data_IF_785840768903
#
_entry.id   IF_785840768903
#
_cell.length_a   1.000
_cell.length_b   1.000
_cell.length_c   1.000
_cell.angle_alpha   90.00
_cell.angle_beta   90.00
_cell.angle_gamma   90.00
#
_symmetry.space_group_name_H-M   'P 1'
#
loop_
_entity.id
_entity.type
_entity.pdbx_description
1 polymer ?
#
# COMPACT_ATOMS: atom_id res chain seq x y z
N UNK A 1 -12.13 6.68 3.68
CA UNK A 1 -11.82 6.73 2.20
C UNK A 1 -10.89 5.84 1.93
N UNK A 2 -11.04 4.93 0.56
CA UNK A 2 -9.71 4.41 0.04
C UNK A 2 -9.89 4.93 -1.95
N UNK A 3 -8.37 4.98 -1.76
CA UNK A 3 -7.92 5.47 -2.93
C UNK A 3 -7.39 4.36 -3.78
N UNK A 4 -7.36 3.92 -4.46
CA UNK A 4 -6.53 2.51 -5.07
C UNK A 4 -5.88 2.94 -6.50
N UNK A 5 -4.61 3.41 -6.41
CA UNK A 5 -4.06 4.03 -7.12
C UNK A 5 -4.17 4.49 -8.92
N UNK A 6 -5.15 5.49 -8.64
CA UNK A 6 -5.36 6.18 -9.53
C UNK A 6 -4.72 6.30 -10.81
N UNK A 7 -5.28 6.28 -12.16
CA UNK A 7 -4.53 6.08 -13.20
C UNK A 7 -4.90 7.02 -14.60
N UNK A 8 -5.72 8.01 -13.70
CA UNK A 8 -6.15 9.41 -14.28
C UNK A 8 -5.99 10.69 -13.34
N UNK A 9 -5.91 11.50 -13.91
CA UNK A 9 -6.15 12.38 -12.63
C UNK A 9 -7.03 12.95 -12.60
N UNK A 10 -7.29 13.43 -10.99
CA UNK A 10 -8.48 13.99 -10.40
C UNK A 10 -8.83 15.13 -10.93
N UNK A 11 -10.12 15.77 -11.17
CA UNK A 11 -10.29 17.17 -10.99
C UNK A 11 -9.95 18.26 -9.74
N UNK A 12 -9.99 19.48 -10.71
CA UNK A 12 -9.23 20.61 -9.28
C UNK A 12 -10.77 20.11 -8.42
N UNK A 13 -11.71 19.92 -8.62
CA UNK A 13 -13.00 19.76 -7.35
C UNK A 13 -12.88 18.50 -7.03
N UNK A 14 -12.30 17.50 -7.37
CA UNK A 14 -12.68 16.53 -6.80
C UNK A 14 -11.04 16.30 -5.56
N UNK A 15 -10.08 16.79 -6.38
CA UNK A 15 -9.17 16.75 -5.20
C UNK A 15 -9.18 18.03 -3.93
N UNK A 16 -9.70 19.00 -4.25
CA UNK A 16 -10.60 20.23 -3.12
C UNK A 16 -11.42 18.87 -2.30
N UNK A 17 -12.44 18.18 -2.57
CA UNK A 17 -13.24 17.75 -1.80
C UNK A 17 -12.56 16.40 -0.96
N UNK A 18 -11.47 15.69 -1.47
CA UNK A 18 -10.71 14.90 -0.75
C UNK A 18 -9.54 15.47 0.28
N UNK A 19 -9.17 16.97 -0.04
CA UNK A 19 -9.08 17.77 1.19
C UNK A 19 -9.25 18.14 2.00
N UNK A 20 -10.41 18.54 2.04
CA UNK A 20 -11.89 19.04 2.83
C UNK A 20 -11.91 18.02 3.78
N UNK A 21 -12.03 16.55 3.14
CA UNK A 21 -12.83 15.75 3.83
C UNK A 21 -11.82 15.07 5.09
N UNK A 22 -10.23 15.19 4.60
CA UNK A 22 -9.01 15.12 5.55
C UNK A 22 -9.02 16.16 6.51
N UNK A 23 -8.55 17.38 6.20
CA UNK A 23 -8.97 18.47 7.08
C UNK A 23 -10.13 18.78 7.88
N UNK A 24 -11.14 18.17 7.55
CA UNK A 24 -12.14 17.82 8.64
C UNK A 24 -12.04 16.89 9.81
N UNK A 25 -11.17 16.01 9.80
CA UNK A 25 -10.30 14.80 10.69
C UNK A 25 -11.13 13.47 9.68
N UNK A 26 -10.84 13.26 8.39
CA UNK A 26 -10.86 12.04 7.70
C UNK A 26 -10.29 11.40 7.81
N UNK A 27 -10.27 10.04 7.52
CA UNK A 27 -9.37 8.95 7.21
C UNK A 27 -9.15 8.39 6.24
N UNK A 28 -8.02 8.26 5.83
CA UNK A 28 -7.84 7.74 4.16
C UNK A 28 -6.68 6.46 4.38
N UNK A 29 -6.71 5.43 3.27
CA UNK A 29 -6.03 4.86 2.64
C UNK A 29 -5.54 5.12 1.31
N UNK A 30 -4.55 5.37 1.36
CA UNK A 30 -4.34 5.90 -0.86
C UNK A 30 -3.22 4.82 -1.25
N UNK A 31 -2.75 4.10 -2.45
CA UNK A 31 -1.92 3.73 -2.64
C UNK A 31 -2.01 4.70 -4.09
N UNK A 32 0.06 4.43 -4.40
CA UNK A 32 0.12 5.22 -5.12
C UNK A 32 0.87 4.09 -6.66
N UNK A 33 0.98 4.62 -7.64
CA UNK A 33 1.28 3.61 -8.77
C UNK A 33 2.65 4.89 -9.66
N UNK A 34 3.73 3.68 -9.80
CA UNK A 34 5.19 4.64 -10.07
C UNK A 34 4.66 4.88 -11.70
N UNK A 35 3.67 4.16 -12.57
CA UNK A 35 3.74 4.23 -13.53
C UNK A 35 2.70 5.60 -14.58
N UNK A 36 2.14 6.04 -13.26
CA UNK A 36 1.09 7.27 -13.08
C UNK A 36 1.49 8.57 -12.29
N UNK A 37 2.77 8.84 -12.07
CA UNK A 37 3.02 9.99 -11.88
C UNK A 37 2.79 11.47 -11.95
N UNK A 38 2.32 11.47 -13.62
CA UNK A 38 1.80 12.90 -13.93
C UNK A 38 0.32 13.11 -13.87
N UNK A 39 0.02 13.25 -12.37
CA UNK A 39 -1.29 13.20 -11.90
C UNK A 39 -1.43 14.69 -10.86
N UNK A 40 -1.12 15.76 -11.16
CA UNK A 40 -0.73 16.91 -10.54
C UNK A 40 -1.72 16.92 -9.73
N UNK A 41 -3.53 16.73 -9.77
CA UNK A 41 -4.19 17.16 -8.43
C UNK A 41 -4.23 16.20 -7.84
N UNK A 42 -3.92 14.74 -7.90
CA UNK A 42 -4.46 13.74 -7.21
C UNK A 42 -2.73 13.96 -6.11
N UNK A 43 -1.72 14.22 -6.93
CA UNK A 43 -0.29 14.78 -5.85
C UNK A 43 -0.68 15.86 -5.16
N UNK A 44 -1.36 16.73 -5.45
CA UNK A 44 -1.70 17.86 -4.35
C UNK A 44 -2.77 17.77 -3.36
N UNK A 45 -3.11 16.16 -3.12
CA UNK A 45 -3.99 15.59 -1.76
C UNK A 45 -3.01 15.60 -0.52
N UNK A 46 -1.36 14.69 -1.45
CA UNK A 46 -0.62 13.90 -0.45
C UNK A 46 0.43 15.22 -0.13
N UNK A 47 0.66 16.21 -0.96
CA UNK A 47 1.43 17.43 -0.91
C UNK A 47 0.82 18.32 0.50
N UNK A 48 -0.91 18.30 0.23
CA UNK A 48 -1.63 19.44 1.42
C UNK A 48 -0.65 18.55 2.82
N UNK A 49 -0.14 17.64 2.86
CA UNK A 49 -0.19 16.81 4.06
C UNK A 49 1.51 16.50 4.20
N UNK A 50 2.21 17.17 3.63
CA UNK A 50 3.82 17.05 3.27
C UNK A 50 4.22 15.88 2.91
N UNK A 51 3.29 14.77 1.62
CA UNK A 51 3.84 13.96 1.26
C UNK A 51 4.03 14.08 -0.07
N UNK A 52 5.42 13.28 -0.90
CA UNK A 52 5.64 13.92 -1.92
C UNK A 52 6.20 12.04 -2.56
N UNK A 53 5.52 12.24 -3.70
CA UNK A 53 6.17 10.95 -4.54
C UNK A 53 7.46 10.92 -5.39
N UNK A 54 8.39 10.20 -4.74
CA UNK A 54 9.65 10.09 -5.29
C UNK A 54 9.36 9.38 -6.84
N UNK A 55 10.29 10.27 -7.59
CA UNK A 55 10.10 10.14 -9.54
C UNK A 55 10.37 8.36 -9.36
N UNK A 56 10.37 7.63 -10.27
CA UNK A 56 10.76 6.90 -10.84
C UNK A 56 10.25 5.11 -9.93
N UNK A 57 10.91 4.70 -10.40
CA UNK A 57 10.65 2.63 -9.45
C UNK A 57 11.48 2.90 -8.52
N UNK A 58 11.14 2.04 -7.52
CA UNK A 58 12.80 1.97 -6.21
C UNK A 58 12.79 0.18 -6.82
N UNK A 59 14.26 0.10 -6.59
CA UNK A 59 14.88 -1.21 -6.94
C UNK A 59 15.82 -1.38 -5.87
N UNK A 60 16.14 -2.88 -5.13
CA UNK A 60 16.61 -2.85 -4.33
C UNK A 60 18.08 -3.41 -4.61
N UNK A 61 19.25 -3.30 -4.37
CA UNK A 61 20.28 -4.03 -4.49
C UNK A 61 20.76 -5.17 -3.04
N UNK A 62 19.98 -5.22 -2.02
CA UNK A 62 20.72 -5.88 -1.54
C UNK A 62 19.68 -6.98 -1.75
N UNK A 63 20.31 -8.39 -1.96
CA UNK A 63 19.59 -9.59 -2.05
C UNK A 63 18.92 -9.98 -1.03
N UNK A 64 19.09 -10.01 0.12
CA UNK A 64 18.22 -9.99 1.30
C UNK A 64 16.51 -9.31 1.41
N UNK A 65 17.14 -7.89 0.63
CA UNK A 65 15.78 -7.18 0.83
C UNK A 65 14.68 -7.10 -0.42
N UNK A 66 15.20 -7.99 -1.65
CA UNK A 66 14.44 -8.79 -2.65
C UNK A 66 14.37 -9.94 -2.56
N UNK A 67 12.52 -10.01 -3.28
CA UNK A 67 12.23 -11.50 -3.85
C UNK A 67 13.02 -12.19 -5.05
N UNK A 68 14.24 -13.65 -4.92
CA UNK A 68 14.25 -14.11 -5.57
C UNK A 68 15.08 -13.15 -6.78
N UNK A 69 16.05 -12.48 -5.90
CA UNK A 69 16.78 -11.52 -6.34
C UNK A 69 16.56 -10.56 -7.59
N UNK A 70 15.01 -10.44 -7.80
CA UNK A 70 14.82 -9.16 -8.09
C UNK A 70 14.22 -7.74 -7.93
N UNK A 71 15.44 -6.96 -8.56
CA UNK A 71 15.54 -5.76 -7.50
C UNK A 71 13.71 -4.75 -7.39
N UNK A 72 12.90 -5.26 -8.25
CA UNK A 72 12.00 -4.28 -8.44
C UNK A 72 10.96 -5.05 -7.56
N UNK A 73 11.13 -6.43 -6.53
CA UNK A 73 9.77 -6.98 -5.84
C UNK A 73 10.63 -6.84 -4.61
N UNK A 74 10.75 -6.37 -3.93
CA UNK A 74 10.77 -5.44 -3.05
C UNK A 74 10.42 -6.23 -1.48
N UNK A 75 11.52 -6.20 -0.42
CA UNK A 75 11.15 -6.89 1.10
C UNK A 75 11.11 -5.98 1.54
N UNK A 76 11.22 -4.76 2.27
CA UNK A 76 10.78 -3.75 2.79
C UNK A 76 11.32 -4.34 4.19
N UNK A 77 12.02 -3.76 5.01
CA UNK A 77 11.81 -3.09 6.77
C UNK A 77 10.53 -3.29 6.91
N UNK A 78 9.92 -3.66 8.08
CA UNK A 78 8.71 -3.32 8.75
C UNK A 78 8.82 -3.04 9.80
N UNK A 79 8.95 -1.42 9.68
CA UNK A 79 8.56 -1.04 11.20
C UNK A 79 7.61 -1.09 12.18
N UNK A 80 8.15 -1.26 13.41
CA UNK A 80 7.43 -1.69 14.35
C UNK A 80 6.19 -0.77 15.32
N UNK A 81 5.04 -0.98 14.38
CA UNK A 81 3.92 0.34 14.81
C UNK A 81 2.69 -0.51 15.24
N UNK A 82 1.93 0.31 15.29
CA UNK A 82 0.51 0.18 15.54
C UNK A 82 0.23 -0.39 14.40
N UNK A 83 0.00 0.14 12.99
CA UNK A 83 -0.09 -0.15 11.82
C UNK A 83 0.54 -1.63 11.09
N UNK A 84 1.58 -2.12 11.71
CA UNK A 84 2.38 -3.50 11.55
C UNK A 84 1.83 -4.61 12.58
N UNK A 85 1.28 -3.92 13.78
CA UNK A 85 1.25 -5.25 14.67
C UNK A 85 1.28 -7.00 14.42
N UNK A 86 0.53 -7.18 13.36
CA UNK A 86 0.15 -8.43 13.46
C UNK A 86 1.35 -8.78 11.99
N UNK A 87 2.48 -8.17 11.60
CA UNK A 87 3.31 -8.80 10.31
C UNK A 87 4.76 -8.34 11.47
N UNK A 88 4.77 -7.97 12.18
CA UNK A 88 6.26 -8.11 12.74
C UNK A 88 6.97 -8.97 12.52
N UNK A 89 8.53 -9.15 12.18
CA UNK A 89 9.11 -10.48 12.23
C UNK A 89 9.00 -11.15 11.29
N UNK A 90 8.02 -10.73 10.45
CA UNK A 90 8.00 -11.76 8.97
C UNK A 90 8.74 -10.37 7.42
N UNK A 91 8.15 -10.95 6.42
CA UNK A 91 7.76 -10.21 4.93
C UNK A 91 6.36 -9.84 4.81
N UNK A 92 7.03 -8.52 4.38
CA UNK A 92 5.90 -8.08 3.43
C UNK A 92 6.46 -7.77 1.81
N UNK A 93 5.38 -8.31 0.73
CA UNK A 93 6.11 -8.01 -0.80
C UNK A 93 5.65 -6.92 -1.18
N UNK A 94 6.15 -6.16 -1.72
CA UNK A 94 5.94 -4.49 -2.40
C UNK A 94 6.73 -4.68 -3.55
N UNK A 95 5.74 -5.19 -4.32
CA UNK A 95 6.36 -4.79 -6.25
C UNK A 95 6.75 -3.68 -6.78
N UNK A 96 6.92 -3.17 -7.64
CA UNK A 96 7.02 -2.14 -8.22
C UNK A 96 6.60 -1.04 -7.68
N UNK A 97 6.99 -0.72 -6.71
CA UNK A 97 6.98 0.47 -5.47
C UNK A 97 8.06 1.58 -5.82
N UNK A 98 7.57 2.73 -6.10
CA UNK A 98 7.42 4.00 -5.93
C UNK A 98 7.85 4.81 -4.25
N UNK A 99 8.92 5.39 -3.80
CA UNK A 99 9.17 6.07 -2.69
C UNK A 99 8.69 7.03 -2.77
N UNK A 100 8.16 7.10 -1.11
CA UNK A 100 7.32 8.36 -0.53
C UNK A 100 8.45 9.24 0.27
N UNK A 101 8.42 10.63 0.55
CA UNK A 101 9.36 12.03 0.97
C UNK A 101 8.18 12.65 1.94
N UNK A 102 9.01 12.82 3.00
CA UNK A 102 8.35 13.25 3.82
C UNK A 102 9.31 14.37 5.13
N UNK A 103 8.79 15.67 5.51
CA UNK A 103 9.92 16.70 6.65
C UNK A 103 10.36 15.84 7.32
N UNK A 104 11.18 15.72 8.25
CA UNK A 104 11.65 14.79 9.35
C UNK A 104 11.35 15.37 10.04
N UNK A 105 10.65 16.37 10.27
CA UNK A 105 9.98 17.41 11.43
C UNK A 105 8.76 18.18 11.35
N UNK A 106 7.66 18.44 11.81
CA UNK A 106 6.57 18.91 11.30
C UNK A 106 6.00 19.08 12.79
N UNK A 107 5.29 20.34 12.95
CA UNK A 107 4.61 21.14 14.19
C UNK A 107 3.39 20.84 13.95
N UNK A 108 2.94 20.12 13.04
CA UNK A 108 1.53 20.15 13.01
C UNK A 108 0.79 18.37 12.63
N UNK A 109 1.58 17.88 12.25
CA UNK A 109 1.28 15.96 11.36
C UNK A 109 2.81 15.43 12.03
N UNK A 110 2.03 14.06 12.97
CA UNK A 110 3.36 12.72 13.16
C UNK A 110 3.47 12.01 11.98
N UNK A 111 4.16 12.02 11.71
CA UNK A 111 4.78 10.90 10.51
C UNK A 111 5.07 9.66 11.05
N UNK A 112 4.82 8.43 10.87
CA UNK A 112 5.39 7.41 11.08
C UNK A 112 5.47 6.24 9.49
N UNK A 113 6.98 6.24 9.44
CA UNK A 113 7.33 5.11 8.76
C UNK A 113 6.86 3.67 8.91
N UNK A 114 6.39 3.05 7.54
CA UNK A 114 5.66 1.30 7.99
C UNK A 114 6.51 0.43 7.03
N UNK A 115 7.09 1.51 6.10
CA UNK A 115 7.98 0.22 5.11
C UNK A 115 8.73 1.39 4.91
N UNK A 116 10.43 0.52 4.90
CA UNK A 116 11.32 1.03 4.69
C UNK A 116 12.62 0.23 3.62
N UNK A 117 12.86 0.84 2.59
CA UNK A 117 14.44 0.01 1.65
C UNK A 117 15.20 -0.28 2.96
N UNK A 118 16.43 -0.61 2.11
CA UNK A 118 17.84 -0.41 2.55
C UNK A 118 18.64 0.60 1.78
N UNK A 119 19.74 0.75 2.64
CA UNK A 119 20.30 2.30 2.25
C UNK A 119 20.90 2.02 0.40
N UNK A 120 20.86 0.52 0.28
CA UNK A 120 21.25 0.17 -1.17
C UNK A 120 20.61 0.12 -2.45
N UNK A 121 18.94 0.72 -2.40
CA UNK A 121 17.94 0.63 -2.97
C UNK A 121 18.33 2.32 -4.17
N UNK A 122 18.11 2.07 -5.05
CA UNK A 122 18.03 3.42 -6.04
C UNK A 122 16.18 3.39 -6.28
N UNK A 123 15.78 4.74 -6.73
CA UNK A 123 14.73 4.67 -7.63
C UNK A 123 15.43 5.24 -9.14
N UNK A 124 14.86 4.40 -10.15
CA UNK A 124 15.13 4.72 -11.21
C UNK A 124 14.34 5.22 -11.73
N UNK A 125 14.91 6.98 -12.42
CA UNK A 125 13.87 7.76 -12.91
C UNK A 125 13.64 7.55 -14.30
N UNK A 126 14.51 6.98 -15.18
CA UNK A 126 14.55 6.84 -16.67
C UNK A 126 14.10 4.68 -16.33
N UNK A 127 12.55 4.51 -16.15
CA UNK A 127 12.43 3.46 -16.44
C UNK A 127 12.06 2.68 -17.14
N UNK A 128 12.20 3.13 -18.55
CA UNK A 128 12.17 2.16 -19.98
C UNK A 128 13.76 2.41 -20.33
N UNK A 129 14.57 3.01 -19.70
CA UNK A 129 15.74 2.59 -20.42
C UNK A 129 16.95 2.21 -19.34
N UNK A 130 16.25 1.89 -17.88
CA UNK A 130 17.08 1.18 -16.90
C UNK A 130 17.94 -0.14 -17.28
N UNK A 131 18.96 0.03 -17.46
CA UNK A 131 19.34 -1.52 -18.06
C UNK A 131 20.06 -2.19 -16.73
N UNK A 132 20.19 -1.63 -15.70
CA UNK A 132 20.89 -1.85 -13.80
C UNK A 132 20.17 -1.43 -12.88
N UNK A 133 20.05 -2.37 -12.06
CA UNK A 133 19.65 -1.28 -10.80
C UNK A 133 20.46 -0.60 -10.00
N UNK A 134 21.87 -0.77 -10.68
CA UNK A 134 22.81 0.44 -9.63
C UNK A 134 22.58 1.71 -10.13
N UNK A 135 23.27 2.64 -9.20
CA UNK A 135 22.96 4.53 -9.03
C UNK A 135 23.54 4.52 -10.32
N UNK A 136 22.95 5.26 -11.29
CA UNK A 136 23.35 6.06 -12.19
C UNK A 136 23.12 7.69 -12.33
N UNK A 137 23.42 8.11 -13.36
CA UNK A 137 23.28 9.84 -13.29
C UNK A 137 21.56 9.99 -13.39
N UNK A 138 21.38 10.71 -12.72
CA UNK A 138 20.09 11.23 -12.58
C UNK A 138 18.97 10.18 -12.04
N UNK A 139 19.87 9.41 -11.21
CA UNK A 139 18.65 8.71 -10.43
C UNK A 139 18.82 9.20 -8.49
N UNK A 140 17.95 8.04 -8.08
CA UNK A 140 18.08 8.99 -6.67
C UNK A 140 18.15 8.01 -5.50
N UNK A 141 19.38 8.06 -5.16
CA UNK A 141 19.95 7.16 -3.77
C UNK A 141 18.73 7.07 -2.63
N UNK A 142 18.32 5.78 -1.75
CA UNK A 142 17.49 5.49 -0.72
C UNK A 142 18.00 5.84 0.03
N UNK A 143 17.84 5.45 1.59
CA UNK A 143 16.96 4.55 1.56
C UNK A 143 15.26 5.40 1.15
N UNK A 144 14.45 4.40 1.12
CA UNK A 144 12.75 5.33 0.60
C UNK A 144 12.41 4.68 1.37
N UNK A 145 11.15 5.24 1.93
CA UNK A 145 10.08 5.00 2.63
C UNK A 145 8.79 4.60 1.73
N UNK A 146 8.42 3.28 1.73
CA UNK A 146 7.60 2.59 0.35
C UNK A 146 5.76 2.77 1.32
N UNK A 147 5.97 2.88 2.75
CA UNK A 147 4.73 2.95 3.10
C UNK A 147 4.97 3.79 4.45
N UNK A 148 3.62 4.82 4.71
CA UNK A 148 4.02 6.01 5.42
C UNK A 148 2.34 5.80 6.38
N UNK A 149 2.13 6.61 7.43
CA UNK A 149 1.07 6.77 8.43
C UNK A 149 1.26 8.32 8.44
N UNK A 150 0.44 8.93 8.28
CA UNK A 150 0.41 10.87 8.51
C UNK A 150 -0.94 11.16 9.25
N UNK A 151 -1.04 11.45 10.98
CA UNK A 151 -1.39 11.67 11.46
C UNK A 151 -1.66 13.45 12.35
N UNK A 152 -2.67 13.74 11.82
CA UNK A 152 -2.73 15.34 12.89
C UNK A 152 -3.71 15.45 13.65
N UNK A 153 -3.93 15.82 14.67
CA UNK A 153 -5.05 16.13 15.76
C UNK A 153 -6.05 17.40 15.39
N UNK A 154 -7.14 17.44 14.79
CA UNK A 154 -7.66 18.67 14.30
C UNK A 154 -8.17 19.08 15.54
N UNK A 155 -8.97 18.21 16.23
CA UNK A 155 -9.61 19.01 17.13
C UNK A 155 -9.59 18.18 18.39
N UNK A 156 -10.08 17.97 19.73
CA UNK A 156 -9.43 17.22 20.72
C UNK A 156 -10.50 16.21 20.89
N UNK A 157 -10.94 15.51 19.75
CA UNK A 157 -11.92 14.34 19.84
C UNK A 157 -11.69 13.70 18.26
N UNK A 158 -10.89 14.48 17.59
CA UNK A 158 -10.88 14.12 16.21
C UNK A 158 -9.19 14.18 15.50
N UNK A 159 -8.74 13.46 15.04
CA UNK A 159 -7.33 12.91 14.59
C UNK A 159 -7.37 12.58 13.13
N UNK A 160 -7.50 13.34 12.10
CA UNK A 160 -6.61 12.99 10.97
C UNK A 160 -6.16 11.88 10.57
N UNK A 161 -6.17 10.63 9.75
CA UNK A 161 -5.44 9.75 9.64
C UNK A 161 -4.87 9.03 7.95
N UNK A 162 -3.97 9.75 7.61
CA UNK A 162 -3.65 9.33 5.94
C UNK A 162 -2.69 8.24 6.14
N UNK A 163 -2.76 7.09 5.58
CA UNK A 163 -1.84 6.08 5.08
C UNK A 163 -1.64 6.05 3.79
N UNK A 164 -0.88 5.96 3.10
CA UNK A 164 0.09 6.05 1.83
C UNK A 164 0.75 4.36 1.44
N UNK A 165 1.20 4.24 0.58
CA UNK A 165 1.83 3.07 -0.08
C UNK A 165 2.32 3.56 -1.71
N UNK A 166 3.21 3.30 -1.89
CA UNK A 166 4.20 2.83 -2.72
C UNK A 166 3.65 2.41 -4.20
N UNK A 167 3.06 1.77 -3.33
CA UNK A 167 2.22 0.40 -4.48
C UNK A 167 0.76 0.01 -4.37
N UNK A 168 0.32 -0.24 -5.42
CA UNK A 168 -1.12 -0.70 -5.91
C UNK A 168 -0.82 -2.37 -5.37
N UNK A 169 0.35 -2.88 -6.29
CA UNK A 169 0.53 -4.61 -6.38
C UNK A 169 0.80 -5.40 -5.26
N UNK A 170 0.56 -4.30 -4.12
CA UNK A 170 0.96 -4.94 -2.77
C UNK A 170 -0.31 -5.42 -2.31
N UNK A 171 -1.76 -5.35 -3.08
CA UNK A 171 -3.18 -5.44 -2.53
C UNK A 171 -3.44 -6.86 -3.58
N UNK A 172 -3.08 -7.14 -4.78
CA UNK A 172 -3.21 -8.15 -5.31
C UNK A 172 -2.70 -9.37 -4.49
N UNK A 173 -4.18 -10.68 -5.07
CA UNK A 173 -3.90 -12.14 -4.13
C UNK A 173 -2.91 -12.83 -4.66
N UNK A 174 -1.91 -12.28 -5.71
CA UNK A 174 -0.45 -13.23 -6.15
C UNK A 174 0.40 -12.09 -5.51
N UNK A 175 0.53 -11.03 -4.75
CA UNK A 175 1.65 -10.15 -3.96
C UNK A 175 1.38 -10.77 -2.18
N UNK A 176 0.28 -11.35 -2.38
CA UNK A 176 -0.29 -11.75 -0.91
C UNK A 176 0.18 -13.27 -0.63
N UNK A 177 -0.15 -14.41 -1.58
CA UNK A 177 0.47 -15.55 -1.78
C UNK A 177 2.00 -15.42 -1.26
N UNK A 178 2.69 -14.58 -2.03
CA UNK A 178 4.01 -14.82 -1.95
C UNK A 178 4.64 -14.95 -0.58
N UNK A 179 3.61 -14.21 0.25
CA UNK A 179 4.46 -13.76 1.30
C UNK A 179 3.37 -14.54 2.89
N UNK A 180 2.47 -15.23 2.62
CA UNK A 180 1.37 -16.47 3.17
C UNK A 180 0.52 -15.18 3.81
N UNK A 181 0.16 -14.51 2.94
CA UNK A 181 -1.09 -13.65 3.69
C UNK A 181 -0.58 -12.34 4.36
N UNK A 182 0.41 -12.23 4.57
CA UNK A 182 0.82 -11.35 5.74
C UNK A 182 0.70 -9.56 4.51
N UNK A 183 0.69 -9.45 3.51
CA UNK A 183 0.18 -8.40 2.69
C UNK A 183 -1.24 -8.01 3.40
N UNK A 184 -2.16 -8.72 3.57
CA UNK A 184 -3.47 -8.88 3.55
C UNK A 184 -3.46 -8.24 5.30
N UNK A 185 -2.89 -9.09 6.14
CA UNK A 185 -2.82 -8.97 7.82
C UNK A 185 -2.25 -7.17 7.69
N UNK A 186 -1.32 -6.72 7.09
CA UNK A 186 -0.69 -5.64 6.95
C UNK A 186 -1.99 -4.41 6.88
N UNK A 187 -2.69 -4.57 5.68
CA UNK A 187 -3.95 -4.07 5.41
C UNK A 187 -4.33 -4.17 6.47
N UNK A 188 -5.06 -5.08 7.20
CA UNK A 188 -6.39 -5.40 7.77
C UNK A 188 -5.85 -4.25 9.44
N UNK A 189 -4.59 -4.67 9.66
CA UNK A 189 -4.26 -3.77 10.99
C UNK A 189 -4.13 -2.00 10.70
N UNK A 190 -3.97 -1.15 9.42
CA UNK A 190 -4.20 -0.41 8.61
C UNK A 190 -5.79 0.04 8.27
N UNK A 191 -6.24 -0.74 8.39
CA UNK A 191 -7.89 -0.52 8.29
C UNK A 191 -8.53 -0.40 9.59
N UNK A 192 -7.96 -1.06 10.49
CA UNK A 192 -8.19 -1.39 12.25
C UNK A 192 -8.13 -0.06 12.67
N UNK A 193 -6.43 0.87 12.76
CA UNK A 193 -6.34 1.82 13.02
C UNK A 193 -7.05 3.32 12.61
N UNK A 194 -7.37 3.17 10.81
CA UNK A 194 -8.25 3.55 10.05
C UNK A 194 -9.61 4.02 10.79
N UNK A 195 -10.39 3.00 11.06
CA UNK A 195 -11.85 2.57 11.80
C UNK A 195 -11.30 3.31 12.93
N UNK A 196 -10.55 3.64 13.33
CA UNK A 196 -10.67 4.13 15.57
C UNK A 196 -10.86 2.81 16.19
N UNK A 197 -10.73 1.44 15.63
CA UNK A 197 -10.52 -0.10 16.61
C UNK A 197 -9.27 -0.08 17.43
N UNK A 198 -9.46 0.97 18.75
CA UNK A 198 -8.73 0.99 19.51
C UNK A 198 -8.51 -0.43 20.15
N UNK A 199 -8.19 -1.58 19.11
CA UNK A 199 -8.22 -2.78 19.69
C UNK A 199 -9.56 -3.51 20.30
N UNK A 200 -10.59 -2.91 20.12
CA UNK A 200 -12.09 -3.52 20.51
C UNK A 200 -12.23 -4.28 19.12
N UNK A 201 -12.30 -5.15 19.11
CA UNK A 201 -13.12 -5.90 17.63
C UNK A 201 -14.20 -5.74 17.08
N UNK A 202 -14.68 -5.10 17.21
CA UNK A 202 -15.97 -4.99 16.03
C UNK A 202 -16.30 -5.46 15.55
N UNK A 203 -16.29 -7.20 15.51
CA UNK A 203 -17.31 -8.27 14.83
C UNK A 203 -16.51 -8.63 13.31
N UNK A 204 -15.80 -9.51 13.82
CA UNK A 204 -15.37 -10.29 12.18
C UNK A 204 -16.14 -10.83 11.61
N UNK A 205 -16.49 -10.51 10.16
CA UNK A 205 -17.32 -10.47 9.28
C UNK A 205 -17.18 -12.44 9.15
N UNK A 206 -17.50 -12.92 9.30
CA UNK A 206 -17.46 -14.66 8.96
C UNK A 206 -17.13 -14.83 7.94
N UNK A 207 -16.13 -15.58 7.37
CA UNK A 207 -15.89 -16.09 5.97
C UNK A 207 -16.74 -16.81 5.67
N UNK A 208 -17.78 -16.59 4.66
CA UNK A 208 -18.75 -17.54 3.66
C UNK A 208 -17.41 -18.25 3.42
N UNK A 209 -18.47 -19.75 3.96
CA UNK A 209 -17.28 -20.81 3.39
C UNK A 209 -18.77 -21.27 2.35
N UNK A 210 -18.44 -21.21 1.08
CA UNK A 210 -19.72 -22.72 0.11
C UNK A 210 -18.97 -23.73 0.11
N UNK A 211 -20.21 -23.91 0.65
CA UNK A 211 -19.70 -25.41 0.32
C UNK A 211 -20.14 -25.62 -1.50
N UNK A 212 -19.59 -26.04 -2.00
CA UNK A 212 -19.99 -26.37 -3.43
C UNK A 212 -20.91 -28.32 -3.76
N UNK A 213 -22.20 -27.89 -3.62
CA UNK A 213 -22.63 -28.92 -3.51
C UNK A 213 -22.19 -30.08 -4.79
N UNK A 214 -21.98 -31.23 -4.82
CA UNK A 214 -21.41 -32.33 -5.56
C UNK A 214 -22.04 -33.17 -5.94
N UNK A 215 -22.83 -33.38 -7.24
CA UNK A 215 -23.81 -34.09 -7.38
C UNK A 215 -22.80 -35.14 -7.89
N UNK A 216 -23.20 -36.23 -7.10
CA UNK A 216 -22.65 -37.34 -7.58
C UNK A 216 -23.79 -38.17 -8.11
N UNK A 217 -23.62 -38.20 -9.76
CA UNK A 217 -24.31 -39.46 -10.73
C UNK A 217 -23.56 -40.65 -10.37
N UNK A 218 -24.49 -41.60 -9.43
CA UNK A 218 -24.30 -42.83 -9.28
C UNK A 218 -24.29 -44.23 -10.43
N UNK A 219 -25.26 -43.97 -11.74
CA UNK A 219 -25.24 -44.56 -12.88
C UNK A 219 -25.47 -43.55 -14.04
N UNK A 220 -25.10 -44.08 -15.30
CA UNK A 220 -25.71 -43.27 -16.54
C UNK A 220 -26.87 -43.52 -16.84
N UNK A 221 -27.50 -44.52 -16.10
CA UNK A 221 -29.13 -44.13 -15.99
C UNK A 221 -30.16 -43.06 -15.30
N UNK A 222 -29.41 -42.32 -14.37
CA UNK A 222 -29.74 -41.24 -13.75
C UNK A 222 -29.50 -40.00 -14.51
N UNK A 223 -28.42 -39.98 -15.47
CA UNK A 223 -28.29 -39.08 -16.56
C UNK A 223 -29.41 -38.61 -17.42
N UNK A 224 -30.03 -39.72 -17.74
CA UNK A 224 -30.77 -39.81 -18.91
C UNK A 224 -32.26 -39.38 -18.70
N UNK A 225 -32.47 -39.56 -17.42
CA UNK A 225 -34.24 -39.59 -16.83
C UNK A 225 -33.89 -38.11 -16.34
N UNK A 226 -33.30 -37.05 -16.08
CA UNK A 226 -33.26 -35.86 -16.15
C UNK A 226 -33.50 -34.93 -17.00
N UNK A 227 -33.41 -35.50 -18.41
CA UNK A 227 -33.81 -34.79 -19.28
C UNK A 227 -35.26 -34.90 -19.83
N UNK A 228 -36.30 -35.34 -19.60
CA UNK A 228 -37.65 -35.94 -20.00
C UNK A 228 -38.63 -34.70 -19.38
#
# INVERSE_FOLDING_TARGET
IIINGPTSDFSEDDAAKVKEYLQGGGRALITCNFEYQDLPNFASVLEAYGIERVAGIVMENSASACYRSTPYYLLPEIESTAYTSSVTGGYIFAPYSEGLSYPEESEDITYTPLLVTSDQAVSKTDVANAETSELEDGDIAGPFTIALAAEQDVDDDNTMKLVVFGSTEMLTDNADSIVSGRNVSMFSDVLGQLAGDDGESTGVIPVKEYTLGTITVTSLGTLIGGLA
#
